data_IF_492711970870
#
_entry.id   IF_492711970870
#
_cell.length_a   1.000
_cell.length_b   1.000
_cell.length_c   1.000
_cell.angle_alpha   90.00
_cell.angle_beta   90.00
_cell.angle_gamma   90.00
#
_symmetry.space_group_name_H-M   'P 1'
#
loop_
_entity.id
_entity.type
_entity.pdbx_description
1 polymer ?
#
# COMPACT_ATOMS: atom_id res chain seq x y z
N UNK A 1 58.67 -13.19 -36.44
CA UNK A 1 59.35 -12.01 -37.46
C UNK A 1 58.54 -10.58 -37.53
N UNK A 2 58.29 -10.00 -37.39
CA UNK A 2 57.94 -9.17 -38.23
C UNK A 2 56.66 -8.54 -38.46
N UNK A 3 56.21 -7.48 -37.39
CA UNK A 3 55.82 -6.60 -37.75
C UNK A 3 54.47 -5.55 -38.83
N UNK A 4 53.94 -4.49 -38.69
CA UNK A 4 53.73 -3.52 -38.14
C UNK A 4 52.19 -2.75 -38.29
N UNK A 5 52.69 -1.76 -37.07
CA UNK A 5 51.52 -0.73 -36.36
C UNK A 5 51.06 -0.20 -37.69
N UNK A 6 49.24 1.00 -37.61
CA UNK A 6 48.63 1.84 -37.53
C UNK A 6 48.13 2.42 -37.19
N UNK A 7 48.80 3.71 -36.74
CA UNK A 7 48.10 4.83 -35.94
C UNK A 7 47.00 5.17 -36.52
N UNK A 8 45.86 6.07 -36.06
CA UNK A 8 45.46 7.63 -36.57
C UNK A 8 44.54 8.21 -35.11
N UNK A 9 45.53 9.06 -35.25
CA UNK A 9 44.83 10.15 -34.36
C UNK A 9 44.14 11.23 -34.50
N UNK A 10 42.69 11.47 -33.80
CA UNK A 10 42.27 12.77 -34.37
C UNK A 10 41.55 13.40 -32.98
N UNK A 11 41.74 14.85 -32.54
CA UNK A 11 41.68 15.74 -31.23
C UNK A 11 40.38 16.75 -31.98
N UNK A 12 39.13 16.72 -31.13
CA UNK A 12 38.68 17.42 -31.42
C UNK A 12 38.21 18.30 -30.22
N UNK A 13 38.43 19.23 -30.34
CA UNK A 13 38.35 20.73 -29.12
C UNK A 13 37.12 21.04 -29.36
N UNK A 14 35.89 21.40 -28.95
CA UNK A 14 34.80 21.77 -28.87
C UNK A 14 35.06 23.24 -27.83
N UNK A 15 34.98 24.35 -28.46
CA UNK A 15 34.77 25.44 -28.00
C UNK A 15 32.94 25.75 -27.74
N UNK A 16 32.82 26.25 -26.14
CA UNK A 16 31.48 26.16 -26.18
C UNK A 16 31.25 27.90 -25.13
N UNK A 17 30.60 28.55 -25.99
CA UNK A 17 30.33 29.93 -25.33
C UNK A 17 29.09 30.24 -24.59
N UNK A 18 29.71 30.17 -23.02
CA UNK A 18 28.38 30.89 -22.40
C UNK A 18 27.61 32.18 -22.52
N UNK A 19 26.55 32.09 -23.19
CA UNK A 19 25.85 33.49 -23.14
C UNK A 19 24.87 33.46 -21.30
N UNK A 20 25.19 34.90 -20.48
CA UNK A 20 24.44 34.99 -19.40
C UNK A 20 23.01 35.48 -20.01
N UNK A 21 22.04 34.78 -19.32
CA UNK A 21 20.72 35.43 -19.10
C UNK A 21 20.44 36.18 -18.04
N UNK A 22 20.27 37.30 -17.90
CA UNK A 22 20.13 38.52 -16.91
C UNK A 22 18.85 38.35 -16.57
N UNK A 23 18.26 38.57 -15.34
CA UNK A 23 16.95 38.64 -14.60
C UNK A 23 16.21 39.88 -14.56
N UNK A 24 15.34 39.91 -15.07
CA UNK A 24 14.42 41.25 -14.89
C UNK A 24 13.37 40.96 -14.41
N UNK A 25 13.19 41.49 -12.39
CA UNK A 25 12.28 41.90 -11.78
C UNK A 25 10.54 42.64 -12.62
N UNK A 26 9.87 42.57 -12.66
CA UNK A 26 8.58 43.20 -13.31
C UNK A 26 7.60 43.36 -12.47
N UNK A 27 7.22 44.16 -11.25
CA UNK A 27 5.96 43.99 -10.08
C UNK A 27 4.65 44.36 -10.71
N UNK A 28 3.24 43.61 -10.31
CA UNK A 28 2.31 44.17 -10.36
C UNK A 28 1.10 43.62 -10.77
N UNK A 29 0.16 42.86 -10.02
CA UNK A 29 -1.03 43.38 -9.48
C UNK A 29 -1.97 42.72 -9.06
N UNK A 30 -2.22 42.97 -7.54
CA UNK A 30 -3.21 42.58 -6.45
C UNK A 30 -4.61 41.90 -7.19
N UNK A 31 -4.52 40.54 -6.40
CA UNK A 31 -5.84 39.94 -6.32
C UNK A 31 -5.99 39.86 -4.84
N UNK A 32 -6.94 39.95 -4.36
CA UNK A 32 -7.71 39.40 -2.83
C UNK A 32 -7.74 37.71 -3.05
N UNK A 33 -6.57 36.66 -2.65
CA UNK A 33 -7.71 35.58 -2.56
C UNK A 33 -7.88 35.23 -0.97
N UNK A 34 -8.75 35.42 -0.39
CA UNK A 34 -9.40 34.60 0.84
C UNK A 34 -8.61 33.32 1.18
N UNK A 35 -8.48 33.42 2.16
CA UNK A 35 -7.63 32.32 2.94
C UNK A 35 -8.49 31.33 3.64
N UNK A 36 -8.91 30.63 2.38
CA UNK A 36 -9.71 29.36 3.37
C UNK A 36 -8.63 28.47 3.66
N UNK A 37 -8.47 28.15 4.58
CA UNK A 37 -7.87 26.74 5.76
C UNK A 37 -8.10 25.73 5.43
N UNK A 38 -8.22 24.77 4.41
CA UNK A 38 -9.03 23.70 4.15
C UNK A 38 -7.56 22.59 4.78
N UNK A 39 -8.12 21.90 5.86
CA UNK A 39 -7.55 20.67 6.41
C UNK A 39 -7.36 20.15 5.53
N UNK A 40 -6.13 18.95 5.20
CA UNK A 40 -5.76 18.10 3.42
C UNK A 40 -6.97 16.67 4.24
N UNK A 41 -7.33 16.38 5.38
CA UNK A 41 -7.51 15.10 6.17
C UNK A 41 -8.84 14.87 5.56
N UNK A 42 -9.83 15.51 4.70
CA UNK A 42 -11.21 15.00 4.77
C UNK A 42 -11.04 14.47 2.82
N UNK A 43 -10.36 13.98 2.42
CA UNK A 43 -11.31 13.33 1.22
C UNK A 43 -11.72 11.96 1.31
N UNK A 44 -12.98 11.80 1.24
CA UNK A 44 -14.17 10.72 1.84
C UNK A 44 -13.86 9.81 1.00
N UNK A 45 -14.13 8.84 1.74
CA UNK A 45 -14.27 7.39 1.05
C UNK A 45 -15.94 7.44 0.17
N UNK A 46 -16.19 6.24 -0.66
CA UNK A 46 -17.87 6.69 -1.75
C UNK A 46 -18.91 6.61 -0.01
N UNK A 47 -20.00 6.84 -1.02
CA UNK A 47 -21.11 6.49 0.20
C UNK A 47 -21.22 4.91 0.77
N UNK A 48 -21.22 3.83 0.27
CA UNK A 48 -22.00 2.68 0.18
C UNK A 48 -20.91 1.99 0.97
N UNK A 49 -19.62 2.31 1.39
CA UNK A 49 -19.24 1.47 2.60
C UNK A 49 -19.53 1.56 4.04
N UNK A 50 -20.33 2.72 4.34
CA UNK A 50 -20.69 2.67 5.37
C UNK A 50 -21.65 2.04 6.28
N UNK A 51 -22.97 1.50 5.40
CA UNK A 51 -23.94 0.80 5.46
C UNK A 51 -23.49 -0.45 5.80
N UNK A 52 -22.48 -1.26 5.43
CA UNK A 52 -22.07 -2.30 5.69
C UNK A 52 -21.67 -2.72 7.10
N UNK A 53 -21.55 -1.89 8.06
CA UNK A 53 -21.16 -1.78 9.33
C UNK A 53 -22.60 -1.98 9.89
N UNK A 54 -23.36 -1.58 9.78
CA UNK A 54 -24.82 -1.24 11.02
C UNK A 54 -25.67 -2.61 10.78
N UNK A 55 -25.65 -3.45 10.03
CA UNK A 55 -26.47 -4.58 9.80
C UNK A 55 -26.39 -5.68 10.85
N UNK A 56 -24.70 -5.84 11.84
CA UNK A 56 -24.63 -6.98 12.34
C UNK A 56 -24.49 -7.15 13.97
N UNK A 57 -25.25 -5.79 14.57
CA UNK A 57 -25.73 -5.92 15.95
C UNK A 57 -27.29 -5.30 16.03
N UNK A 58 -27.58 -6.48 16.20
CA UNK A 58 -29.24 -5.94 17.30
C UNK A 58 -29.07 -7.39 18.52
N UNK A 59 -29.35 -6.64 19.36
CA UNK A 59 -29.68 -6.95 20.69
C UNK A 59 -28.96 -7.85 22.00
N UNK A 60 -27.83 -6.64 22.61
CA UNK A 60 -28.77 -6.61 24.28
C UNK A 60 -27.86 -5.42 25.12
N UNK A 61 -28.81 -5.27 26.27
CA UNK A 61 -28.66 -3.40 26.56
C UNK A 61 -27.54 -3.67 27.58
N UNK A 62 -26.99 -2.40 27.46
CA UNK A 62 -25.91 -1.63 28.96
C UNK A 62 -25.34 -0.54 28.23
N UNK A 63 -25.85 0.49 28.38
CA UNK A 63 -25.06 2.01 28.08
C UNK A 63 -23.94 2.24 29.55
N UNK A 64 -22.84 2.38 28.89
CA UNK A 64 -22.06 3.17 29.61
C UNK A 64 -20.68 4.08 28.67
N UNK A 65 -20.74 5.07 28.15
CA UNK A 65 -19.90 5.70 28.18
C UNK A 65 -19.24 5.79 26.10
N UNK A 66 -19.55 6.48 25.40
CA UNK A 66 -18.99 6.64 24.59
C UNK A 66 -17.80 7.37 24.31
N UNK A 67 -16.64 6.46 24.08
CA UNK A 67 -15.44 6.96 24.03
C UNK A 67 -15.03 6.52 22.57
N UNK A 68 -14.46 7.52 21.98
CA UNK A 68 -14.03 7.34 20.52
C UNK A 68 -12.76 6.43 20.19
N UNK A 69 -13.32 4.86 20.76
CA UNK A 69 -12.32 4.06 20.69
C UNK A 69 -12.70 3.26 19.27
N UNK A 70 -11.50 3.59 18.43
CA UNK A 70 -11.03 3.15 17.22
C UNK A 70 -11.51 1.44 17.35
N UNK A 71 -12.39 0.80 16.41
CA UNK A 71 -12.82 -0.79 16.57
C UNK A 71 -11.14 -1.96 16.89
N UNK A 72 -11.47 -2.24 18.18
CA UNK A 72 -10.26 -2.73 18.39
C UNK A 72 -10.82 -4.04 18.06
N UNK A 73 -9.44 -4.86 16.97
CA UNK A 73 -10.15 -6.16 16.29
C UNK A 73 -9.48 -7.19 17.08
N UNK A 74 -10.02 -8.12 17.93
CA UNK A 74 -9.44 -8.69 19.30
C UNK A 74 -8.40 -9.57 18.85
N UNK A 75 -8.56 -9.96 17.49
CA UNK A 75 -7.59 -11.48 17.15
C UNK A 75 -5.96 -10.20 17.07
N UNK A 76 -5.90 -9.45 16.71
CA UNK A 76 -4.94 -8.39 16.17
C UNK A 76 -4.03 -8.32 17.35
N UNK A 77 -4.96 -7.79 18.82
CA UNK A 77 -4.06 -7.36 20.08
C UNK A 77 -4.44 -8.87 21.03
N UNK A 78 -4.99 -10.17 20.72
CA UNK A 78 -4.48 -11.10 21.44
C UNK A 78 -3.11 -11.66 20.74
N UNK A 79 -2.84 -11.81 19.56
CA UNK A 79 -1.41 -11.31 18.54
C UNK A 79 -0.21 -10.58 19.29
N UNK A 80 -0.64 -9.54 18.94
CA UNK A 80 0.45 -8.44 19.74
C UNK A 80 0.20 -8.85 21.29
N UNK A 81 -0.46 -8.84 22.10
CA UNK A 81 0.09 -9.08 23.22
C UNK A 81 0.99 -10.56 23.35
N UNK A 82 0.63 -11.56 22.75
CA UNK A 82 1.19 -12.78 22.82
C UNK A 82 2.39 -12.62 22.31
N UNK A 83 2.84 -11.40 21.17
CA UNK A 83 4.09 -11.57 20.83
C UNK A 83 4.44 -10.61 21.80
N UNK A 84 4.66 -9.48 22.54
CA UNK A 84 5.20 -8.93 23.33
C UNK A 84 5.37 -9.85 24.51
N UNK A 85 4.62 -10.53 25.32
CA UNK A 85 5.12 -11.80 26.03
C UNK A 85 6.14 -12.78 25.36
N UNK A 86 5.97 -13.06 24.44
CA UNK A 86 6.94 -13.97 24.23
C UNK A 86 8.69 -13.31 23.75
N UNK A 87 8.45 -11.75 23.39
CA UNK A 87 9.74 -11.15 23.38
C UNK A 87 10.24 -10.73 24.50
N UNK A 88 9.35 -10.51 25.44
CA UNK A 88 10.14 -10.31 26.94
C UNK A 88 10.18 -11.60 27.44
N UNK A 89 10.40 -13.20 26.76
CA UNK A 89 10.74 -14.55 27.80
C UNK A 89 11.78 -14.99 27.07
N UNK A 90 12.93 -15.35 28.24
CA UNK A 90 13.92 -16.44 27.83
C UNK A 90 13.50 -17.41 27.06
N UNK A 91 14.59 -17.54 26.02
CA UNK A 91 14.43 -18.80 25.31
C UNK A 91 13.94 -20.25 25.82
N UNK A 92 14.30 -20.78 26.84
CA UNK A 92 13.53 -21.70 27.21
C UNK A 92 11.89 -21.55 27.87
N UNK A 93 11.18 -20.59 27.98
CA UNK A 93 10.09 -20.09 28.11
C UNK A 93 9.37 -20.07 26.92
N UNK A 94 9.82 -19.74 25.81
CA UNK A 94 8.96 -19.06 24.70
C UNK A 94 8.94 -20.54 23.84
N UNK A 95 9.55 -21.86 23.94
CA UNK A 95 9.35 -23.06 23.65
C UNK A 95 7.85 -23.62 24.10
N UNK A 96 7.75 -23.17 24.95
CA UNK A 96 6.10 -23.60 25.23
C UNK A 96 5.52 -22.31 25.15
N UNK A 97 5.38 -21.30 24.74
CA UNK A 97 4.68 -20.49 23.90
C UNK A 97 4.33 -20.28 22.64
N UNK A 98 5.19 -21.66 21.65
CA UNK A 98 4.71 -21.50 20.17
C UNK A 98 3.49 -22.36 20.08
N UNK A 99 3.37 -23.33 20.70
CA UNK A 99 1.46 -23.56 20.02
C UNK A 99 0.85 -22.36 20.51
N UNK A 100 0.42 -21.91 21.41
CA UNK A 100 -0.32 -20.63 21.61
C UNK A 100 -0.30 -19.54 20.67
N UNK A 101 1.02 -19.57 20.24
CA UNK A 101 1.43 -18.20 18.76
C UNK A 101 0.84 -18.60 17.72
N UNK A 102 1.35 -20.06 17.22
CA UNK A 102 0.64 -20.91 16.03
C UNK A 102 -0.85 -20.16 16.39
N UNK A 103 -1.70 -20.86 17.08
CA UNK A 103 -3.36 -20.89 17.45
C UNK A 103 -3.23 -19.23 17.06
N UNK A 104 -2.99 -18.22 17.51
CA UNK A 104 -3.08 -16.89 17.62
C UNK A 104 -2.30 -16.03 16.46
N UNK A 105 -1.73 -16.59 15.97
CA UNK A 105 -1.40 -16.36 14.17
C UNK A 105 -2.33 -16.97 13.24
N UNK A 106 -2.63 -17.84 13.32
CA UNK A 106 -4.18 -18.42 12.67
C UNK A 106 -5.75 -18.00 12.54
N UNK A 107 -5.63 -17.41 13.63
CA UNK A 107 -7.26 -16.60 14.36
C UNK A 107 -6.89 -15.16 13.67
N UNK A 108 -5.40 -14.31 13.54
CA UNK A 108 -4.76 -13.22 12.90
C UNK A 108 -5.18 -13.08 11.36
N UNK A 109 -4.59 -14.31 10.95
CA UNK A 109 -4.59 -14.32 9.26
C UNK A 109 -5.79 -13.69 8.27
N UNK A 110 -7.13 -14.54 8.75
CA UNK A 110 -8.22 -13.60 7.90
C UNK A 110 -8.67 -12.33 8.27
N UNK A 111 -8.48 -11.84 9.73
CA UNK A 111 -8.92 -10.53 9.92
C UNK A 111 -7.28 -9.86 8.67
N UNK A 112 -6.48 -9.87 8.81
CA UNK A 112 -5.13 -9.32 8.07
C UNK A 112 -5.59 -9.21 6.92
N UNK A 113 -5.93 -10.83 6.15
CA UNK A 113 -6.38 -10.50 4.90
C UNK A 113 -7.47 -9.76 4.14
N UNK A 114 -8.53 -9.87 5.28
CA UNK A 114 -9.88 -9.07 5.18
C UNK A 114 -8.83 -6.96 4.96
N UNK A 115 -8.08 -6.85 5.86
CA UNK A 115 -7.86 -5.35 6.44
C UNK A 115 -6.96 -5.40 4.51
N UNK A 116 -6.01 -5.87 4.36
CA UNK A 116 -5.07 -5.97 3.19
C UNK A 116 -6.04 -5.99 1.73
N UNK A 117 -7.38 -6.00 1.95
CA UNK A 117 -8.42 -5.62 0.94
C UNK A 117 -9.05 -4.53 0.91
N UNK A 118 -9.75 -4.19 2.39
CA UNK A 118 -10.70 -3.18 2.55
C UNK A 118 -9.69 -2.10 3.36
N UNK A 119 -8.91 -2.30 3.84
CA UNK A 119 -8.05 -0.39 4.13
C UNK A 119 -6.71 -1.49 4.55
N UNK A 120 -5.84 -1.39 2.86
CA UNK A 120 -4.16 -1.79 2.91
C UNK A 120 -3.42 -0.85 3.34
N UNK A 121 -3.77 0.38 3.84
CA UNK A 121 -2.93 0.98 4.92
C UNK A 121 -2.92 0.98 6.50
N UNK A 122 -4.11 0.79 6.59
CA UNK A 122 -4.41 -0.41 8.24
C UNK A 122 -3.31 -1.22 8.02
N UNK A 123 -3.61 -2.18 6.93
CA UNK A 123 -2.67 -3.33 7.07
C UNK A 123 -1.38 -3.38 7.12
N UNK A 124 -0.58 -2.41 6.46
CA UNK A 124 0.65 -2.00 6.42
C UNK A 124 1.22 -1.35 7.63
N UNK A 125 0.24 -0.74 8.39
CA UNK A 125 0.40 0.23 9.31
C UNK A 125 0.55 -1.02 10.60
N UNK A 126 -0.44 -2.57 10.66
CA UNK A 126 -0.49 -3.34 11.81
C UNK A 126 0.50 -4.45 11.35
N UNK A 127 1.47 -4.43 10.38
CA UNK A 127 2.27 -4.92 10.03
C UNK A 127 3.54 -5.58 10.97
N UNK A 128 3.56 -6.41 11.50
CA UNK A 128 5.21 -7.00 11.89
C UNK A 128 6.34 -6.21 11.56
N UNK A 129 6.97 -5.68 12.51
CA UNK A 129 8.70 -5.20 12.09
C UNK A 129 9.47 -6.40 11.25
N UNK A 130 10.06 -5.90 10.15
CA UNK A 130 11.55 -7.37 10.28
C UNK A 130 12.22 -7.72 11.67
N UNK A 131 12.68 -6.76 12.65
CA UNK A 131 12.72 -7.64 14.01
C UNK A 131 11.97 -8.51 14.84
N UNK A 132 10.80 -8.10 14.41
CA UNK A 132 10.02 -9.16 15.22
C UNK A 132 9.68 -9.98 14.63
N UNK A 133 9.22 -10.50 13.32
CA UNK A 133 9.80 -11.22 12.49
C UNK A 133 10.90 -12.29 12.50
N UNK A 134 12.26 -11.71 12.70
CA UNK A 134 12.65 -12.33 12.85
C UNK A 134 13.07 -13.19 14.47
N UNK A 135 12.25 -12.28 14.87
CA UNK A 135 12.26 -13.31 16.36
C UNK A 135 11.55 -14.50 16.33
N UNK A 136 10.65 -14.77 15.69
CA UNK A 136 9.66 -15.75 15.95
C UNK A 136 10.17 -16.99 15.59
N UNK A 137 8.92 -18.50 16.18
CA UNK A 137 9.38 -18.96 15.50
C UNK A 137 8.87 -19.68 13.99
N UNK A 138 9.73 -20.65 13.31
CA UNK A 138 9.28 -20.56 11.49
C UNK A 138 7.36 -21.16 11.56
N UNK A 139 7.27 -21.37 12.71
CA UNK A 139 5.51 -22.14 12.87
C UNK A 139 4.80 -21.30 12.90
N UNK A 140 4.46 -20.34 13.38
CA UNK A 140 4.31 -18.93 14.04
C UNK A 140 4.37 -18.13 12.72
N UNK A 141 5.35 -17.62 11.94
CA UNK A 141 5.43 -16.76 10.60
C UNK A 141 5.06 -17.87 9.57
N UNK A 142 4.95 -19.19 9.61
CA UNK A 142 3.85 -19.75 8.50
C UNK A 142 2.61 -19.19 8.01
N UNK A 143 2.18 -18.23 9.45
CA UNK A 143 0.58 -18.00 9.38
C UNK A 143 0.28 -16.62 9.30
N UNK A 144 1.52 -15.86 9.22
CA UNK A 144 1.43 -14.34 8.74
C UNK A 144 1.94 -14.01 7.41
N UNK A 145 1.59 -12.78 7.20
CA UNK A 145 2.08 -12.24 6.44
C UNK A 145 3.00 -12.57 5.14
N UNK A 146 3.59 -12.46 4.10
CA UNK A 146 4.32 -12.74 3.36
C UNK A 146 5.06 -11.06 2.88
N UNK A 147 6.39 -11.03 3.42
CA UNK A 147 6.75 -9.12 2.19
C UNK A 147 6.94 -9.78 1.50
N UNK A 148 6.73 -8.58 0.80
CA UNK A 148 7.16 -8.37 -0.94
C UNK A 148 7.51 -7.35 -1.29
N UNK A 149 8.91 -7.79 -2.28
CA UNK A 149 9.73 -6.15 -2.36
C UNK A 149 10.20 -7.14 -4.07
N UNK A 150 9.95 -5.79 -5.11
CA UNK A 150 11.01 -6.84 -6.32
C UNK A 150 10.46 -5.69 -7.74
N UNK A 151 11.29 -5.71 -7.76
CA UNK A 151 10.44 -5.00 -9.60
C UNK A 151 9.68 -6.08 -10.40
N UNK A 152 8.41 -5.43 -10.77
CA UNK A 152 7.32 -6.25 -11.39
C UNK A 152 6.82 -4.80 -12.11
N UNK A 153 5.72 -5.76 -12.45
CA UNK A 153 4.63 -4.98 -13.70
C UNK A 153 3.39 -4.47 -12.50
N UNK A 154 2.50 -3.63 -12.60
CA UNK A 154 2.10 -3.17 -11.76
C UNK A 154 0.74 -2.92 -13.14
N UNK A 155 -0.48 -3.66 -12.88
CA UNK A 155 -1.36 -3.57 -13.64
C UNK A 155 -2.93 -2.78 -13.01
N UNK A 156 -3.46 -1.68 -14.28
CA UNK A 156 -4.83 -1.36 -13.93
C UNK A 156 -5.61 -1.59 -15.01
N UNK A 157 -7.09 -2.31 -14.62
CA UNK A 157 -8.08 -2.73 -15.50
C UNK A 157 -8.90 -2.33 -15.20
N UNK A 158 -9.94 -1.48 -16.31
CA UNK A 158 -11.25 -0.49 -16.34
C UNK A 158 -11.99 -1.19 -16.75
N UNK A 159 -12.81 -1.83 -16.18
CA UNK A 159 -14.37 -2.94 -16.66
C UNK A 159 -15.38 -2.05 -16.84
N UNK A 160 -16.00 -1.32 -17.94
CA UNK A 160 -16.90 -0.43 -17.91
C UNK A 160 -17.80 -0.73 -18.98
N UNK A 161 -19.18 -0.48 -18.06
CA UNK A 161 -20.52 -1.17 -19.34
C UNK A 161 -20.86 -0.02 -19.83
N UNK A 162 -20.99 0.21 -21.23
CA UNK A 162 -21.38 1.39 -22.07
C UNK A 162 -22.56 1.36 -22.06
N UNK A 163 -23.69 0.20 -21.84
CA UNK A 163 -24.92 -0.43 -22.24
C UNK A 163 -25.96 1.02 -22.31
N UNK A 164 -26.29 1.73 -21.40
CA UNK A 164 -26.97 2.89 -21.28
C UNK A 164 -26.64 4.56 -21.54
N UNK A 165 -25.42 5.06 -21.99
CA UNK A 165 -24.45 6.14 -21.86
C UNK A 165 -25.01 6.52 -23.38
N UNK A 166 -25.96 7.85 -23.66
CA UNK A 166 -25.75 8.39 -24.06
C UNK A 166 -24.56 9.62 -24.51
N UNK A 167 -23.34 9.44 -23.37
CA UNK A 167 -22.20 9.87 -23.52
C UNK A 167 -21.10 9.47 -24.26
N UNK A 168 -21.25 8.84 -25.16
CA UNK A 168 -20.22 7.67 -25.99
C UNK A 168 -19.59 9.35 -26.39
N UNK A 169 -19.81 10.67 -26.65
CA UNK A 169 -19.57 11.72 -27.40
C UNK A 169 -18.24 12.63 -26.51
N UNK A 170 -17.62 12.54 -25.38
CA UNK A 170 -16.67 13.30 -24.29
C UNK A 170 -15.21 12.13 -23.89
N UNK A 171 -15.74 11.37 -24.13
CA UNK A 171 -14.09 10.69 -23.58
C UNK A 171 -14.17 10.11 -22.36
N UNK A 172 -15.13 10.65 -21.49
CA UNK A 172 -15.61 10.10 -20.62
C UNK A 172 -16.27 9.17 -20.37
N UNK A 173 -15.43 7.66 -19.47
CA UNK A 173 -16.29 6.74 -18.98
C UNK A 173 -16.90 6.82 -17.65
N UNK A 174 -18.18 6.86 -17.70
CA UNK A 174 -19.16 7.19 -16.92
C UNK A 174 -18.60 6.77 -15.35
N UNK A 175 -19.67 6.95 -14.37
CA UNK A 175 -19.73 6.45 -13.14
C UNK A 175 -20.00 5.35 -13.41
N UNK A 176 -19.51 3.95 -13.13
CA UNK A 176 -19.87 2.42 -13.05
C UNK A 176 -18.71 1.74 -13.62
N UNK A 177 -17.49 2.12 -13.85
CA UNK A 177 -16.48 1.08 -14.24
C UNK A 177 -15.71 0.63 -12.78
N UNK A 178 -15.66 -0.99 -12.84
CA UNK A 178 -14.81 -1.60 -11.92
C UNK A 178 -13.48 -1.66 -12.40
N UNK A 179 -12.79 -0.87 -11.34
CA UNK A 179 -11.31 -0.81 -11.70
C UNK A 179 -10.46 -1.84 -10.80
N UNK A 180 -9.75 -2.90 -11.44
CA UNK A 180 -9.28 -4.07 -11.05
C UNK A 180 -7.64 -3.48 -11.22
N UNK A 181 -6.99 -4.11 -9.94
CA UNK A 181 -5.27 -3.98 -9.58
C UNK A 181 -4.68 -5.09 -10.03
N UNK A 182 -3.69 -5.21 -10.26
CA UNK A 182 -2.67 -6.12 -10.48
C UNK A 182 -1.33 -6.01 -10.33
N UNK A 183 -0.36 -6.91 -9.25
CA UNK A 183 1.06 -7.05 -9.40
C UNK A 183 1.80 -7.90 -9.80
N UNK A 184 2.41 -7.81 -10.74
CA UNK A 184 3.35 -9.26 -11.29
C UNK A 184 4.62 -9.36 -10.59
N UNK A 185 5.01 -9.90 -10.07
CA UNK A 185 6.51 -9.65 -9.20
C UNK A 185 7.07 -11.06 -9.40
N UNK A 186 8.13 -11.26 -9.27
CA UNK A 186 9.26 -12.17 -9.17
C UNK A 186 8.28 -14.03 -9.84
N UNK A 187 7.03 -13.56 -10.83
CA UNK A 187 6.33 -14.68 -11.43
C UNK A 187 5.30 -14.84 -10.60
N UNK A 188 4.96 -14.04 -9.65
CA UNK A 188 3.32 -14.59 -8.88
C UNK A 188 2.75 -13.24 -9.61
N UNK A 189 1.37 -13.61 -9.45
CA UNK A 189 0.44 -12.34 -9.88
C UNK A 189 -0.20 -12.34 -8.26
N UNK A 190 -0.66 -10.86 -8.02
CA UNK A 190 -1.68 -10.94 -7.06
C UNK A 190 -2.40 -9.49 -7.48
N UNK A 191 -3.29 -9.35 -6.59
CA UNK A 191 -4.74 -8.82 -6.60
C UNK A 191 -3.92 -7.65 -5.90
N UNK A 192 -3.72 -6.26 -6.44
CA UNK A 192 -3.28 -5.08 -5.51
C UNK A 192 -4.42 -4.64 -5.22
N UNK A 193 -4.22 -3.94 -3.88
CA UNK A 193 -5.33 -3.48 -2.97
C UNK A 193 -4.04 -1.92 -2.64
N UNK A 194 -4.44 -0.74 -3.03
CA UNK A 194 -3.85 0.13 -3.35
C UNK A 194 -4.59 1.76 -2.27
N UNK A 195 -3.50 2.46 -1.39
CA UNK A 195 -4.02 3.59 -1.21
C UNK A 195 -3.40 4.59 -1.59
N UNK A 196 -3.32 5.86 -1.04
CA UNK A 196 -2.52 7.31 -1.51
C UNK A 196 -2.20 7.34 -2.49
N UNK A 197 -1.00 7.88 -2.76
CA UNK A 197 -0.52 8.04 -4.17
C UNK A 197 -0.32 6.95 -5.53
N UNK A 198 -0.36 5.70 -5.28
CA UNK A 198 -0.44 4.48 -5.78
C UNK A 198 -1.45 4.12 -6.61
N UNK A 199 -2.50 4.51 -6.07
CA UNK A 199 -3.69 5.01 -6.60
C UNK A 199 -4.15 5.32 -7.81
N UNK A 200 -3.20 6.47 -7.54
CA UNK A 200 -3.56 7.16 -9.14
C UNK A 200 -2.36 7.07 -10.30
N UNK A 201 -1.92 6.10 -10.14
CA UNK A 201 -0.56 4.97 -10.78
C UNK A 201 -1.45 4.69 -12.13
N UNK A 202 -0.81 4.43 -13.29
CA UNK A 202 -1.67 4.18 -14.25
C UNK A 202 -0.61 2.40 -14.09
N UNK A 203 -1.00 1.77 -15.02
CA UNK A 203 0.02 0.55 -15.78
C UNK A 203 1.21 0.85 -16.11
N UNK A 204 1.92 0.34 -15.59
CA UNK A 204 3.48 0.57 -15.47
C UNK A 204 4.55 -1.41 -15.50
N UNK A 205 5.17 -1.13 -16.59
CA UNK A 205 6.39 -2.21 -16.06
C UNK A 205 7.59 -1.79 -15.45
N UNK A 206 8.36 -2.43 -15.17
CA UNK A 206 9.34 -1.98 -14.54
C UNK A 206 9.63 -1.36 -13.20
N UNK A 207 8.18 -1.14 -12.67
CA UNK A 207 8.65 -0.70 -11.11
C UNK A 207 8.85 -1.40 -10.01
N UNK A 208 9.38 -1.06 -8.93
CA UNK A 208 9.42 -1.02 -7.91
C UNK A 208 8.13 -1.04 -6.98
N UNK A 209 8.00 -2.45 -6.31
CA UNK A 209 6.48 -2.72 -5.65
C UNK A 209 7.23 -3.65 -4.87
N UNK A 210 6.56 -2.77 -3.31
CA UNK A 210 6.38 -3.36 -1.89
C UNK A 210 5.61 -3.34 -1.20
N UNK A 211 5.48 -4.52 -0.36
CA UNK A 211 4.15 -4.56 0.39
C UNK A 211 3.91 -5.72 1.49
N UNK A 212 2.71 -6.35 1.63
CA UNK A 212 2.47 -7.47 2.23
C UNK A 212 1.85 -8.04 1.63
N UNK A 213 1.99 -9.65 1.15
CA UNK A 213 0.52 -10.49 0.73
C UNK A 213 0.55 -11.61 1.69
N UNK A 214 -0.98 -11.47 1.53
CA UNK A 214 -1.80 -12.73 1.97
C UNK A 214 -2.63 -13.76 0.62
N UNK A 215 -1.96 -14.78 0.77
CA UNK A 215 -2.66 -15.38 -0.39
C UNK A 215 -2.07 -14.81 -1.51
N UNK A 216 -3.25 -14.29 -2.29
CA UNK A 216 -2.70 -13.58 -3.44
C UNK A 216 -3.33 -12.11 -3.41
N UNK A 217 -3.74 -11.87 -2.10
CA UNK A 217 -4.03 -10.77 -2.38
C UNK A 217 -2.60 -9.71 -1.38
N UNK A 218 -2.98 -8.61 -1.83
CA UNK A 218 -1.20 -7.84 -1.87
C UNK A 218 -2.05 -6.42 -1.31
N UNK A 219 -1.48 -5.64 -0.33
CA UNK A 219 -1.42 -4.21 -0.16
C UNK A 219 -0.01 -3.77 -0.51
#
# INVERSE_FOLDING_TARGET
MKSSLRRWFIVFTLLSVATSIIWTWGTGQNRSAVVESGNPAEKSLPPDTKRAIEIAVTDDSKGNGLSDAEPKIPELERFARWLNAYRASASAARAGMEADGVALAKARRPVMKALIIEDPEQALALRLSPQERGALPAAVLAHLEREISGTGMYGVLAICNHADDVAVSTGTHSVGCLIEREARIAGETFSAHVYGATWEKKTQDDVLLSGIAMDKELA
#
